data_IF_462406855868
#
_entry.id   IF_462406855868
#
_cell.length_a   1.000
_cell.length_b   1.000
_cell.length_c   1.000
_cell.angle_alpha   90.00
_cell.angle_beta   90.00
_cell.angle_gamma   90.00
#
_symmetry.space_group_name_H-M   'P 1'
#
loop_
_entity.id
_entity.type
_entity.pdbx_description
1 polymer ?
#
# COMPACT_ATOMS: atom_id res chain seq x y z
N UNK A 1 -8.15 -2.47 -21.19
CA UNK A 1 -8.49 -1.27 -20.48
C UNK A 1 -8.64 -0.13 -21.62
N UNK A 2 -9.41 0.39 -21.91
CA UNK A 2 -9.48 1.68 -23.40
C UNK A 2 -8.24 2.33 -22.86
N UNK A 3 -7.63 3.13 -24.20
CA UNK A 3 -6.54 4.19 -23.78
C UNK A 3 -7.04 5.39 -23.75
N UNK A 4 -8.90 5.62 -22.95
CA UNK A 4 -9.31 6.94 -22.63
C UNK A 4 -8.35 8.15 -22.09
N UNK A 5 -7.38 7.59 -21.22
CA UNK A 5 -6.82 8.80 -20.33
C UNK A 5 -5.33 8.99 -20.76
N UNK A 6 -4.96 10.32 -21.38
CA UNK A 6 -3.71 10.81 -22.00
C UNK A 6 -2.80 10.92 -20.98
N UNK A 7 -3.14 11.67 -19.76
CA UNK A 7 -2.22 12.48 -18.33
C UNK A 7 -3.36 12.48 -17.45
N UNK A 8 -3.05 12.08 -15.85
CA UNK A 8 -3.20 12.48 -14.80
C UNK A 8 -2.57 13.60 -14.45
N UNK A 9 -3.58 14.66 -14.02
CA UNK A 9 -2.66 15.54 -13.33
C UNK A 9 -3.06 15.45 -11.53
N UNK A 10 -1.87 15.75 -10.87
CA UNK A 10 -1.45 15.99 -9.39
C UNK A 10 -0.97 16.98 -8.95
N UNK A 11 -1.76 17.51 -7.24
CA UNK A 11 -0.83 18.61 -6.58
C UNK A 11 0.30 17.61 -6.22
N UNK A 12 0.13 16.65 -5.63
CA UNK A 12 1.28 16.36 -5.00
C UNK A 12 1.58 14.60 -4.91
N UNK A 13 2.45 14.12 -5.12
CA UNK A 13 2.57 12.41 -5.06
C UNK A 13 1.96 11.81 -4.34
N UNK A 14 1.96 12.14 -3.26
CA UNK A 14 1.18 11.92 -1.72
C UNK A 14 0.07 12.01 -1.57
N UNK A 15 -0.68 12.62 -2.38
CA UNK A 15 -2.36 12.81 -2.50
C UNK A 15 -2.50 11.80 -3.53
N UNK A 16 -1.81 11.04 -4.03
CA UNK A 16 -2.15 10.28 -5.15
C UNK A 16 -2.21 9.30 -5.30
N UNK A 17 -0.99 8.76 -4.18
CA UNK A 17 -0.47 7.18 -3.61
C UNK A 17 0.71 7.46 -2.69
N UNK A 18 0.24 6.85 -1.31
CA UNK A 18 0.87 7.18 -0.06
C UNK A 18 1.89 5.59 -0.38
N UNK A 19 2.11 5.00 -0.66
CA UNK A 19 3.06 3.81 -0.94
C UNK A 19 2.96 3.04 -2.37
N UNK A 20 4.15 3.30 -2.99
CA UNK A 20 3.84 2.57 -4.44
C UNK A 20 3.62 3.04 -5.38
N UNK A 21 4.06 4.54 -5.21
CA UNK A 21 4.22 5.62 -6.34
C UNK A 21 4.74 5.02 -7.76
N UNK A 22 6.14 5.02 -7.38
CA UNK A 22 6.91 4.23 -8.51
C UNK A 22 6.30 2.96 -9.74
N UNK A 23 5.85 2.07 -8.44
CA UNK A 23 5.04 1.03 -8.98
C UNK A 23 4.05 0.97 -9.94
N UNK A 24 3.10 1.98 -9.83
CA UNK A 24 1.47 2.59 -10.29
C UNK A 24 2.13 3.41 -11.60
N UNK A 25 3.21 4.33 -11.22
CA UNK A 25 3.63 5.14 -12.76
C UNK A 25 4.31 3.66 -13.36
N UNK A 26 4.77 3.24 -13.22
CA UNK A 26 5.19 1.67 -13.90
C UNK A 26 3.74 1.23 -14.86
N UNK A 27 3.17 0.76 -14.04
CA UNK A 27 2.07 0.17 -14.41
C UNK A 27 1.26 1.27 -15.43
N UNK A 28 1.05 2.11 -15.12
CA UNK A 28 -0.05 3.50 -16.36
C UNK A 28 1.17 3.83 -17.25
N UNK A 29 2.54 3.64 -17.19
CA UNK A 29 3.32 3.85 -18.29
C UNK A 29 2.95 2.79 -19.68
N UNK A 30 2.44 1.98 -19.35
CA UNK A 30 2.29 0.57 -20.20
C UNK A 30 0.90 0.92 -21.06
N UNK A 31 0.32 1.59 -20.30
CA UNK A 31 -0.92 2.44 -21.03
C UNK A 31 -0.91 3.46 -21.61
N UNK A 32 0.43 4.19 -21.55
CA UNK A 32 0.72 5.31 -22.69
C UNK A 32 0.08 6.80 -21.96
N UNK A 33 -0.12 6.49 -20.33
CA UNK A 33 -0.75 7.39 -19.68
C UNK A 33 0.58 7.72 -19.05
N UNK A 34 0.45 9.35 -18.42
CA UNK A 34 1.13 9.70 -18.00
C UNK A 34 0.89 10.11 -16.76
N UNK A 35 1.57 10.62 -15.70
CA UNK A 35 1.90 11.29 -14.12
C UNK A 35 1.98 12.84 -14.52
N UNK A 36 1.44 13.83 -14.26
CA UNK A 36 2.30 15.13 -14.36
C UNK A 36 1.79 15.96 -12.79
N UNK A 37 2.91 15.61 -12.21
CA UNK A 37 2.82 16.55 -10.52
C UNK A 37 3.30 18.22 -10.61
N UNK A 38 1.93 18.63 -10.59
CA UNK A 38 2.38 20.03 -10.08
C UNK A 38 2.64 20.50 -8.93
N UNK A 39 3.46 20.51 -8.32
CA UNK A 39 4.06 21.15 -7.31
C UNK A 39 3.59 22.42 -6.48
N UNK A 40 2.56 21.87 -6.03
CA UNK A 40 2.03 23.23 -5.39
C UNK A 40 2.44 23.06 -3.63
N UNK A 41 3.37 24.31 -3.04
CA UNK A 41 3.79 23.87 -2.32
C UNK A 41 2.63 24.12 -0.78
N UNK A 42 1.56 23.43 -0.81
CA UNK A 42 0.95 23.33 -0.38
C UNK A 42 1.36 22.00 0.90
N UNK A 43 2.49 22.00 1.86
CA UNK A 43 2.78 20.98 2.74
C UNK A 43 1.40 20.27 3.02
N UNK A 44 1.24 19.17 2.74
CA UNK A 44 0.34 18.16 2.89
C UNK A 44 0.35 18.23 4.59
N UNK A 45 -0.82 18.61 5.43
CA UNK A 45 -0.48 18.88 6.79
C UNK A 45 0.15 17.47 7.16
N UNK A 46 1.04 18.12 8.29
CA UNK A 46 1.40 16.54 9.23
C UNK A 46 0.36 16.14 9.76
N UNK A 47 -0.87 16.39 10.24
CA UNK A 47 -2.16 15.22 10.69
C UNK A 47 -2.31 14.24 9.48
N UNK A 48 -2.39 14.39 8.34
CA UNK A 48 -2.63 13.34 7.39
C UNK A 48 -1.53 12.48 7.31
N UNK A 49 -0.06 12.37 7.21
CA UNK A 49 0.47 12.14 7.92
C UNK A 49 0.83 10.83 8.89
N UNK A 50 0.23 11.24 9.75
CA UNK A 50 0.15 10.77 11.20
C UNK A 50 -1.15 9.64 11.32
N UNK A 51 -2.17 10.19 10.59
CA UNK A 51 -3.36 9.13 10.09
C UNK A 51 -3.41 8.61 9.69
N UNK A 52 -2.38 8.17 8.38
CA UNK A 52 -2.28 7.50 7.67
C UNK A 52 -1.08 6.02 8.42
N UNK A 53 0.29 6.96 9.46
CA UNK A 53 0.50 5.82 10.38
C UNK A 53 0.00 5.07 11.17
N UNK A 54 -1.31 5.95 11.73
CA UNK A 54 -2.65 5.07 12.50
C UNK A 54 -2.99 3.75 11.64
N UNK A 55 -3.72 4.59 10.56
CA UNK A 55 -4.26 3.23 9.72
C UNK A 55 -3.51 2.02 9.29
N UNK A 56 -2.33 2.41 9.26
CA UNK A 56 -1.27 1.25 9.07
C UNK A 56 -0.91 0.29 10.13
N UNK A 57 -0.62 1.09 11.26
CA UNK A 57 -0.42 0.61 12.62
C UNK A 57 -1.77 -0.52 12.53
N UNK A 58 -2.81 0.06 12.73
CA UNK A 58 -3.87 -0.44 13.24
C UNK A 58 -4.17 -1.77 12.37
N UNK A 59 -4.13 -1.74 10.90
CA UNK A 59 -3.87 -2.78 9.92
C UNK A 59 -3.03 -4.06 10.70
N UNK A 60 -1.75 -3.98 10.65
CA UNK A 60 -1.15 -4.67 10.80
C UNK A 60 -1.26 -4.97 12.42
N UNK A 61 -1.42 -4.32 13.34
CA UNK A 61 -1.67 -4.91 14.62
C UNK A 61 -3.18 -6.00 14.64
N UNK A 62 -4.30 -5.74 14.12
CA UNK A 62 -4.97 -7.10 13.50
C UNK A 62 -4.17 -8.39 12.92
N UNK A 63 -3.66 -7.57 11.62
CA UNK A 63 -3.25 -9.04 10.96
C UNK A 63 -2.23 -9.83 12.12
N UNK A 64 -0.86 -9.02 12.96
CA UNK A 64 -0.70 -10.03 14.18
C UNK A 64 -1.52 -10.42 14.83
N UNK A 65 -2.30 -9.76 15.55
CA UNK A 65 -3.63 -10.74 16.53
C UNK A 65 -4.09 -11.66 15.96
N UNK A 66 -4.61 -12.04 14.69
CA UNK A 66 -4.88 -12.82 13.58
C UNK A 66 -4.22 -14.00 13.70
N UNK A 67 -2.53 -13.37 13.24
CA UNK A 67 -1.56 -14.55 13.06
C UNK A 67 -1.13 -15.27 14.63
N UNK A 68 -1.66 -14.41 16.42
CA UNK A 68 -1.30 -14.42 17.16
C UNK A 68 -2.60 -16.14 17.52
N UNK A 69 -4.25 -15.43 17.06
CA UNK A 69 -5.10 -16.94 17.06
C UNK A 69 -4.72 -18.10 16.40
N UNK A 70 -3.84 -18.03 15.54
CA UNK A 70 -3.57 -19.24 14.47
C UNK A 70 -2.36 -19.65 15.10
N UNK A 71 -1.54 -18.83 15.68
CA UNK A 71 -0.36 -20.05 16.38
C UNK A 71 -0.50 -21.07 16.69
N UNK A 72 -1.48 -21.64 17.99
CA UNK A 72 -1.79 -22.63 18.43
C UNK A 72 -2.13 -23.54 17.79
N UNK A 73 -2.92 -23.23 16.77
CA UNK A 73 -3.48 -24.27 15.27
C UNK A 73 -2.81 -24.76 14.75
N UNK A 74 -1.68 -23.57 14.08
CA UNK A 74 -0.32 -24.26 13.40
C UNK A 74 0.29 -25.36 14.03
N UNK A 75 0.70 -24.85 15.01
CA UNK A 75 1.58 -25.89 16.43
C UNK A 75 0.72 -27.54 16.27
N UNK A 76 -0.75 -27.09 16.45
CA UNK A 76 -1.01 -28.46 16.48
C UNK A 76 -1.71 -29.45 15.29
N UNK A 77 -1.22 -28.41 14.19
CA UNK A 77 -1.59 -29.05 12.71
C UNK A 77 -0.25 -29.77 12.39
N UNK A 78 0.47 -30.81 12.57
CA UNK A 78 1.27 -31.57 12.19
C UNK A 78 2.03 -31.66 10.26
N UNK A 79 0.69 -31.45 9.92
CA UNK A 79 1.27 -31.15 7.62
C UNK A 79 1.95 -30.13 8.07
N UNK A 80 1.22 -28.97 8.10
CA UNK A 80 1.68 -27.66 8.55
C UNK A 80 2.96 -27.08 9.33
N UNK A 81 3.51 -27.79 10.71
CA UNK A 81 4.66 -27.49 11.32
C UNK A 81 5.75 -28.08 10.24
N UNK A 82 5.55 -29.64 9.72
CA UNK A 82 6.49 -30.15 8.63
C UNK A 82 6.76 -29.38 7.80
N UNK A 83 5.99 -28.81 7.10
CA UNK A 83 6.39 -28.24 6.07
C UNK A 83 6.87 -26.49 6.09
N UNK A 84 7.05 -26.48 7.74
CA UNK A 84 7.68 -24.77 8.02
C UNK A 84 9.05 -25.76 8.26
N UNK A 85 9.35 -26.31 8.59
CA UNK A 85 10.99 -26.76 9.26
C UNK A 85 11.87 -27.13 8.24
N UNK A 86 11.18 -27.38 6.98
CA UNK A 86 12.23 -27.59 5.44
C UNK A 86 12.59 -26.22 4.61
#
# INVERSE_FOLDING_TARGET
MENKIDSILVTHKDRFIRFGFEWFERFIGKFNTKIIVVNNESLSSQEELVQDIISILHVFSCRIYGLRKYKKKIKEDKEIEESIQN
#
